data_IF_586639953727
#
_entry.id   IF_586639953727
#
_cell.length_a   1.000
_cell.length_b   1.000
_cell.length_c   1.000
_cell.angle_alpha   90.00
_cell.angle_beta   90.00
_cell.angle_gamma   90.00
#
_symmetry.space_group_name_H-M   'P 1'
#
loop_
_entity.id
_entity.type
_entity.pdbx_description
1 polymer ?
#
# COMPACT_ATOMS: atom_id res chain seq x y z
N UNK A 1 6.36 14.28 8.78
CA UNK A 1 5.69 13.71 7.78
C UNK A 1 5.73 13.41 6.27
N UNK A 2 6.18 12.07 5.82
CA UNK A 2 6.68 12.36 4.10
C UNK A 2 5.09 11.54 3.41
N UNK A 3 4.88 12.44 2.29
CA UNK A 3 3.79 12.09 1.78
C UNK A 3 4.33 11.43 0.02
N UNK A 4 3.99 10.56 -0.30
CA UNK A 4 4.46 9.88 -1.51
C UNK A 4 3.13 9.20 -2.24
N UNK A 5 3.14 10.15 -3.16
CA UNK A 5 1.97 9.82 -4.45
C UNK A 5 2.17 8.82 -5.55
N UNK A 6 1.77 7.64 -5.24
CA UNK A 6 2.26 6.79 -6.32
C UNK A 6 4.00 6.59 -6.85
N UNK A 7 4.34 6.02 -5.62
CA UNK A 7 6.40 6.84 -5.80
C UNK A 7 6.64 4.83 -6.36
N UNK A 8 6.02 4.39 -7.23
CA UNK A 8 6.23 3.07 -7.90
C UNK A 8 5.75 3.08 -9.51
N UNK A 9 5.09 4.37 -9.68
CA UNK A 9 4.74 4.67 -10.97
C UNK A 9 5.82 4.53 -11.90
N UNK A 10 5.61 3.98 -12.82
CA UNK A 10 7.12 3.39 -14.05
C UNK A 10 8.16 3.04 -13.53
N UNK A 11 7.88 2.38 -12.36
CA UNK A 11 9.59 1.54 -12.10
C UNK A 11 9.22 0.19 -12.23
N UNK A 12 10.09 -0.86 -12.51
CA UNK A 12 10.84 -1.83 -12.42
C UNK A 12 10.77 -2.23 -11.56
N UNK A 13 10.91 -4.15 -11.30
CA UNK A 13 10.77 -4.87 -10.05
C UNK A 13 11.73 -4.61 -9.04
N UNK A 14 12.92 -4.19 -9.77
CA UNK A 14 14.18 -4.13 -9.49
C UNK A 14 14.13 -2.82 -8.45
N UNK A 15 14.21 -1.74 -8.89
CA UNK A 15 13.70 -0.44 -8.33
C UNK A 15 12.68 -0.26 -7.48
N UNK A 16 11.57 -0.69 -7.83
CA UNK A 16 10.53 -0.90 -6.71
C UNK A 16 11.04 -1.50 -5.48
N UNK A 17 11.73 -2.52 -5.35
CA UNK A 17 12.80 -3.33 -4.14
C UNK A 17 13.09 -2.33 -3.63
N UNK A 18 14.12 -1.59 -4.62
CA UNK A 18 15.06 -0.36 -3.88
C UNK A 18 14.35 0.27 -3.02
N UNK A 19 13.24 0.92 -3.63
CA UNK A 19 12.46 2.21 -2.93
C UNK A 19 11.95 1.62 -1.75
N UNK A 20 11.69 0.16 -1.52
CA UNK A 20 10.46 -0.36 -0.76
C UNK A 20 12.00 -0.87 0.84
N UNK A 21 12.78 -0.85 0.13
CA UNK A 21 14.17 -1.32 0.95
C UNK A 21 14.33 0.39 1.91
N UNK A 22 14.84 1.38 0.99
CA UNK A 22 14.86 2.83 1.27
C UNK A 22 13.40 3.38 2.87
N UNK A 23 12.31 3.14 2.34
CA UNK A 23 11.04 3.22 3.05
C UNK A 23 10.81 2.37 4.46
N UNK A 24 11.52 1.30 4.34
CA UNK A 24 11.72 0.52 5.33
C UNK A 24 12.86 1.32 6.66
N UNK A 25 13.81 1.94 5.77
CA UNK A 25 14.54 2.37 6.90
C UNK A 25 14.27 3.88 6.96
N UNK A 26 13.58 4.48 6.23
CA UNK A 26 12.80 5.95 6.68
C UNK A 26 11.76 6.17 8.05
N UNK A 27 11.42 4.93 7.60
CA UNK A 27 9.94 4.45 8.26
C UNK A 27 10.35 4.77 9.95
N UNK A 28 11.54 4.26 10.73
CA UNK A 28 11.74 4.07 11.78
C UNK A 28 11.78 4.97 12.24
N UNK A 29 12.13 6.92 11.75
CA UNK A 29 12.35 7.82 12.31
C UNK A 29 11.29 8.49 12.05
N UNK A 30 10.37 8.37 10.82
CA UNK A 30 9.61 9.53 10.09
C UNK A 30 8.09 8.54 9.61
N UNK A 31 7.16 9.22 10.21
CA UNK A 31 5.67 9.13 9.55
C UNK A 31 5.72 8.53 7.89
N UNK A 32 5.03 7.93 7.57
CA UNK A 32 4.75 7.81 5.80
C UNK A 32 3.71 7.60 5.59
N UNK A 33 2.93 8.40 4.92
CA UNK A 33 1.69 8.09 4.19
C UNK A 33 1.96 7.48 2.60
N UNK A 34 1.25 6.45 2.47
CA UNK A 34 1.41 6.49 0.84
C UNK A 34 0.40 6.18 0.06
N UNK A 35 -0.05 6.61 -1.09
CA UNK A 35 -0.66 6.69 -1.91
C UNK A 35 -0.32 5.76 -3.30
N UNK A 36 -0.79 4.69 -3.19
CA UNK A 36 -0.64 3.90 -4.42
C UNK A 36 -1.58 2.55 -4.80
N UNK A 37 -1.31 2.24 -6.10
CA UNK A 37 -2.02 1.29 -6.43
C UNK A 37 -1.63 -0.12 -6.32
N UNK A 38 -0.54 -0.34 -6.02
CA UNK A 38 0.44 -1.36 -6.34
C UNK A 38 0.33 -1.92 -4.67
N UNK A 39 -0.96 -3.08 -4.79
CA UNK A 39 -1.16 -3.49 -3.56
C UNK A 39 -0.39 -4.40 -2.67
N UNK A 40 0.65 -5.27 -3.42
CA UNK A 40 1.14 -5.94 -2.85
C UNK A 40 2.44 -4.87 -2.17
N UNK A 41 3.26 -3.87 -2.76
CA UNK A 41 3.55 -3.11 -2.40
C UNK A 41 3.69 -2.33 -0.96
N UNK A 42 2.15 -2.25 -0.65
CA UNK A 42 1.26 -1.72 -0.18
C UNK A 42 1.71 -2.87 1.31
N UNK A 43 0.71 -3.53 1.08
CA UNK A 43 0.97 -5.21 2.18
C UNK A 43 1.70 -5.64 2.64
N UNK A 44 2.86 -5.23 2.26
CA UNK A 44 4.49 -5.63 2.20
C UNK A 44 5.25 -4.25 3.36
N UNK A 45 4.91 -3.05 2.47
CA UNK A 45 5.48 -2.12 3.74
C UNK A 45 4.36 -1.30 4.55
N UNK A 46 3.08 -1.67 4.31
CA UNK A 46 2.41 -0.33 5.56
C UNK A 46 2.18 -1.35 6.74
N UNK A 47 1.63 -0.04 7.91
CA UNK A 47 1.47 -0.99 8.90
C UNK A 47 0.20 -0.93 9.32
N UNK A 48 -0.89 0.07 7.99
CA UNK A 48 -2.04 0.45 8.60
C UNK A 48 -2.38 0.54 6.88
N UNK A 49 -3.62 0.02 6.62
CA UNK A 49 -4.05 0.39 5.17
C UNK A 49 -5.49 0.92 4.67
N UNK A 50 -6.01 2.29 4.30
CA UNK A 50 -7.35 2.20 3.88
C UNK A 50 -7.39 2.28 2.54
N UNK A 51 -8.76 1.63 2.38
CA UNK A 51 -9.18 1.03 0.77
C UNK A 51 -9.94 2.52 0.48
N UNK A 52 -9.47 2.98 -0.68
CA UNK A 52 -10.87 4.07 -1.06
C UNK A 52 -11.33 3.71 -2.41
N UNK A 53 -12.23 4.00 -2.70
CA UNK A 53 -13.44 3.64 -3.97
C UNK A 53 -14.78 4.71 -3.91
N UNK A 54 -14.27 5.24 -5.03
CA UNK A 54 -15.62 6.23 -5.31
C UNK A 54 -15.83 6.98 -4.47
N UNK A 55 -14.17 8.01 -3.63
CA UNK A 55 -14.04 8.81 -2.83
C UNK A 55 -14.63 8.44 -1.25
N UNK A 56 -14.36 6.82 -0.87
CA UNK A 56 -14.77 6.39 0.37
C UNK A 56 -14.43 5.87 0.71
N UNK A 57 -14.04 5.75 2.12
CA UNK A 57 -13.15 4.48 2.63
C UNK A 57 -14.35 3.45 2.63
N UNK A 58 -13.71 1.95 2.32
CA UNK A 58 -14.45 1.30 2.22
C UNK A 58 -13.94 -0.01 3.49
N UNK A 59 -12.89 0.08 3.68
CA UNK A 59 -12.27 -0.73 4.46
C UNK A 59 -11.05 0.10 5.13
N UNK A 60 -10.27 -0.37 6.32
CA UNK A 60 -8.80 0.10 6.96
C UNK A 60 -8.74 -0.62 7.75
N UNK A 61 -7.57 -1.09 8.33
CA UNK A 61 -7.06 -2.12 9.14
C UNK A 61 -5.34 -1.95 8.91
N UNK A 62 -5.09 -3.46 9.55
CA UNK A 62 -3.62 -3.99 8.61
C UNK A 62 -3.71 -4.74 8.26
N UNK A 63 -2.71 -4.94 7.07
CA UNK A 63 -2.56 -6.16 5.91
C UNK A 63 -3.15 -7.12 6.39
N UNK A 64 -3.09 -7.79 7.41
CA UNK A 64 -3.17 -8.94 7.26
C UNK A 64 -4.93 -9.24 7.74
N UNK A 65 -5.44 -8.07 8.47
CA UNK A 65 -6.74 -8.40 8.23
C UNK A 65 -7.93 -7.98 6.79
N UNK A 66 -6.87 -6.76 6.23
CA UNK A 66 -7.27 -6.60 4.67
C UNK A 66 -7.72 -8.06 4.11
N UNK A 67 -6.20 -8.33 3.76
CA UNK A 67 -6.35 -9.86 3.28
C UNK A 67 -7.53 -10.81 3.05
N UNK A 68 -8.36 -11.09 4.80
CA UNK A 68 -9.15 -11.43 4.57
C UNK A 68 -10.75 -11.19 4.70
N UNK A 69 -10.80 -9.81 4.29
CA UNK A 69 -11.82 -8.88 4.16
C UNK A 69 -12.57 -9.34 2.51
N UNK A 70 -13.25 -9.49 2.45
CA UNK A 70 -13.97 -9.94 1.35
C UNK A 70 -14.51 -8.98 0.37
N UNK A 71 -14.80 -7.62 0.63
CA UNK A 71 -15.20 -6.60 0.10
C UNK A 71 -13.64 -6.23 -0.65
N UNK A 72 -12.63 -6.49 0.05
CA UNK A 72 -11.20 -5.84 -0.54
C UNK A 72 -11.22 -6.88 -1.18
N UNK A 73 -10.93 -8.35 -1.39
CA UNK A 73 -11.15 -9.50 -2.15
C UNK A 73 -11.86 -9.15 -3.05
N UNK A 74 -13.12 -8.93 -3.44
CA UNK A 74 -13.94 -8.86 -4.70
C UNK A 74 -13.66 -7.35 -5.20
N UNK A 75 -13.09 -6.57 -4.68
CA UNK A 75 -13.06 -5.18 -5.24
C UNK A 75 -11.14 -5.39 -5.94
N UNK A 76 -10.34 -4.52 -6.15
CA UNK A 76 -9.77 -4.23 -7.46
C UNK A 76 -8.53 -5.00 -7.05
N UNK A 77 -8.46 -4.95 -4.87
CA UNK A 77 -7.28 -6.40 -4.36
C UNK A 77 -7.48 -7.42 -5.30
N UNK A 78 -8.53 -8.29 -5.04
CA UNK A 78 -9.05 -9.18 -5.47
C UNK A 78 -8.82 -9.86 -6.73
N UNK A 79 -8.66 -8.75 -7.73
CA UNK A 79 -8.04 -8.62 -9.16
C UNK A 79 -6.89 -8.89 -8.92
N UNK A 80 -5.65 -8.16 -8.53
CA UNK A 80 -4.83 -8.49 -7.85
C UNK A 80 -4.12 -9.41 -7.71
N UNK A 81 -5.01 -10.16 -6.74
CA UNK A 81 -4.33 -11.31 -6.20
C UNK A 81 -3.73 -12.23 -7.36
#
# INVERSE_FOLDING_TARGET
MLCLDEPTSGLGTDATATLAALIQEIRKTVTIVIIEHDMKFLFDLADRIAVIHWGQVIAQGTPDTLRDNEWVRASNLGALA
#
